data_IF_159540754803
#
_entry.id   IF_159540754803
#
_cell.length_a   1.000
_cell.length_b   1.000
_cell.length_c   1.000
_cell.angle_alpha   90.00
_cell.angle_beta   90.00
_cell.angle_gamma   90.00
#
_symmetry.space_group_name_H-M   'P 1'
#
loop_
_entity.id
_entity.type
_entity.pdbx_description
1 polymer ?
2 non-polymer ?
3 non-polymer ?
4 non-polymer ?
5 water ?
#
# COMPACT_ATOMS: atom_id res chain seq x y z
N UNK A 7 -13.96 16.68 -24.15
CA UNK A 7 -13.59 17.45 -25.38
C UNK A 7 -13.02 18.86 -25.10
N UNK A 8 -12.35 19.46 -26.08
CA UNK A 8 -12.09 20.90 -26.02
C UNK A 8 -13.26 21.72 -26.59
N UNK A 9 -13.55 21.59 -27.89
CA UNK A 9 -14.79 22.18 -28.34
C UNK A 9 -15.78 21.57 -27.39
N UNK A 10 -15.61 21.90 -26.11
CA UNK A 10 -16.34 21.21 -25.06
C UNK A 10 -17.51 22.00 -24.53
N UNK A 11 -18.39 21.25 -23.88
CA UNK A 11 -19.65 21.72 -23.41
C UNK A 11 -19.67 21.76 -21.89
N UNK A 12 -18.97 20.87 -21.22
CA UNK A 12 -19.21 20.72 -19.80
C UNK A 12 -18.00 21.14 -18.97
N UNK A 13 -18.30 21.46 -17.70
CA UNK A 13 -17.33 21.67 -16.62
C UNK A 13 -17.31 20.37 -15.77
N UNK A 14 -16.12 19.91 -15.45
CA UNK A 14 -15.86 18.69 -14.69
C UNK A 14 -15.33 19.03 -13.31
N UNK A 15 -15.21 18.02 -12.46
CA UNK A 15 -14.52 18.20 -11.21
C UNK A 15 -13.08 18.63 -11.45
N UNK A 16 -12.45 18.12 -12.51
CA UNK A 16 -11.08 18.55 -12.81
C UNK A 16 -11.02 20.08 -13.06
N UNK A 17 -12.05 20.62 -13.72
CA UNK A 17 -12.12 22.07 -13.85
C UNK A 17 -12.35 22.81 -12.57
N UNK A 18 -13.23 22.28 -11.68
CA UNK A 18 -13.58 22.94 -10.45
C UNK A 18 -12.31 23.10 -9.66
N UNK A 19 -11.51 22.04 -9.64
CA UNK A 19 -10.24 22.01 -8.88
C UNK A 19 -9.32 23.09 -9.44
N UNK A 20 -9.16 23.11 -10.76
CA UNK A 20 -8.28 24.14 -11.32
C UNK A 20 -8.82 25.53 -11.11
N UNK A 21 -10.13 25.72 -11.25
CA UNK A 21 -10.70 27.04 -11.03
C UNK A 21 -10.59 27.47 -9.58
N UNK A 22 -10.74 26.56 -8.61
CA UNK A 22 -10.64 26.95 -7.19
C UNK A 22 -9.19 27.15 -6.75
N UNK A 23 -8.24 26.49 -7.41
CA UNK A 23 -6.83 26.58 -7.05
C UNK A 23 -6.39 25.73 -5.88
N UNK A 24 -7.18 24.77 -5.45
CA UNK A 24 -6.78 23.88 -4.37
C UNK A 24 -7.27 22.48 -4.69
N UNK A 25 -6.46 21.47 -4.36
CA UNK A 25 -6.86 20.07 -4.36
C UNK A 25 -7.18 19.70 -2.94
N UNK A 26 -8.43 19.30 -2.70
CA UNK A 26 -8.83 18.87 -1.40
C UNK A 26 -8.63 17.34 -1.30
N UNK A 27 -7.75 16.95 -0.40
CA UNK A 27 -7.38 15.58 -0.20
C UNK A 27 -7.88 15.09 1.17
N UNK A 28 -8.79 14.16 1.14
CA UNK A 28 -9.26 13.57 2.34
C UNK A 28 -8.24 12.57 2.88
N UNK A 29 -7.96 12.65 4.17
CA UNK A 29 -6.97 11.72 4.76
C UNK A 29 -7.25 11.54 6.25
N UNK A 30 -6.89 10.37 6.81
CA UNK A 30 -7.23 10.07 8.23
C UNK A 30 -6.19 10.50 9.21
N UNK A 31 -4.90 10.54 8.85
CA UNK A 31 -3.88 10.97 9.84
C UNK A 31 -3.68 9.99 10.99
N UNK A 32 -4.17 8.76 10.84
CA UNK A 32 -4.04 7.74 11.89
C UNK A 32 -3.49 6.42 11.39
N UNK A 33 -2.75 6.50 10.29
CA UNK A 33 -2.30 5.33 9.59
C UNK A 33 -0.87 5.41 9.05
N UNK A 34 0.12 5.01 9.87
CA UNK A 34 1.49 4.93 9.40
C UNK A 34 1.59 3.71 8.56
N UNK A 35 2.41 3.78 7.49
CA UNK A 35 3.28 4.93 7.18
C UNK A 35 2.67 5.87 6.11
N UNK A 36 1.35 5.79 5.88
CA UNK A 36 0.73 6.51 4.76
C UNK A 36 0.27 7.93 5.08
N UNK A 37 -0.24 8.11 6.27
CA UNK A 37 -0.90 9.31 6.72
C UNK A 37 -0.97 9.39 8.20
N UNK A 38 -0.18 10.27 8.77
CA UNK A 38 -0.12 10.39 10.19
C UNK A 38 0.37 11.73 10.57
N UNK A 39 0.75 11.91 11.84
CA UNK A 39 1.19 13.26 12.32
C UNK A 39 2.68 13.21 12.73
N UNK A 40 3.49 14.20 12.29
CA UNK A 40 4.87 14.39 12.80
C UNK A 40 4.83 15.02 14.23
N UNK A 41 6.01 15.16 14.91
CA UNK A 41 6.10 15.70 16.27
C UNK A 41 5.38 17.04 16.54
N UNK A 42 5.01 17.76 15.48
CA UNK A 42 4.26 19.04 15.57
C UNK A 42 2.74 18.92 15.28
N UNK A 43 2.31 17.73 14.80
CA UNK A 43 0.91 17.48 14.47
C UNK A 43 0.61 18.01 13.08
N UNK A 44 1.62 18.16 12.23
CA UNK A 44 1.40 18.34 10.79
C UNK A 44 1.30 16.96 10.13
N UNK A 45 0.70 16.91 8.94
CA UNK A 45 0.55 15.66 8.22
C UNK A 45 1.85 15.17 7.64
N UNK A 46 2.10 13.89 7.79
CA UNK A 46 3.29 13.27 7.26
C UNK A 46 2.95 11.86 6.77
N UNK A 47 3.74 11.38 5.81
CA UNK A 47 3.62 10.03 5.34
C UNK A 47 3.75 9.88 3.84
N UNK A 48 3.77 8.62 3.43
CA UNK A 48 3.83 8.24 2.02
C UNK A 48 2.80 8.96 1.13
N UNK A 49 1.51 8.90 1.49
CA UNK A 49 0.53 9.50 0.63
C UNK A 49 0.34 11.02 0.84
N UNK A 50 0.99 11.57 1.87
CA UNK A 50 1.04 12.99 2.09
C UNK A 50 2.03 13.51 1.12
N UNK A 51 3.17 12.81 0.98
CA UNK A 51 4.10 13.15 -0.04
C UNK A 51 3.43 13.05 -1.44
N UNK A 52 2.71 11.96 -1.71
CA UNK A 52 2.11 11.79 -3.06
C UNK A 52 1.05 12.89 -3.32
N UNK A 53 0.24 13.18 -2.32
CA UNK A 53 -0.76 14.21 -2.45
C UNK A 53 -0.15 15.52 -2.90
N UNK A 54 0.99 15.90 -2.33
CA UNK A 54 1.61 17.13 -2.69
C UNK A 54 2.10 17.09 -4.08
N UNK A 55 2.59 15.97 -4.48
CA UNK A 55 3.05 15.88 -5.86
C UNK A 55 1.84 15.87 -6.87
N UNK A 56 0.69 15.30 -6.52
CA UNK A 56 -0.46 15.44 -7.39
C UNK A 56 -0.90 16.90 -7.53
N UNK A 57 -1.03 17.63 -6.42
CA UNK A 57 -1.39 19.05 -6.47
C UNK A 57 -0.45 19.84 -7.35
N UNK A 58 0.82 19.54 -7.24
CA UNK A 58 1.80 20.27 -7.96
C UNK A 58 1.65 19.92 -9.44
N UNK A 59 1.40 18.67 -9.76
CA UNK A 59 1.20 18.34 -11.16
C UNK A 59 0.02 19.17 -11.77
N UNK A 60 -1.02 19.36 -10.98
CA UNK A 60 -2.14 20.10 -11.37
C UNK A 60 -1.91 21.58 -11.40
N UNK A 61 -0.85 22.05 -10.78
CA UNK A 61 -0.60 23.49 -10.70
C UNK A 61 -1.50 24.07 -9.64
N UNK A 62 -1.84 23.35 -8.57
CA UNK A 62 -2.68 23.93 -7.49
C UNK A 62 -2.11 23.68 -6.10
N UNK A 63 -2.67 24.36 -5.09
CA UNK A 63 -2.35 24.07 -3.68
C UNK A 63 -3.02 22.79 -3.18
N UNK A 64 -2.41 22.08 -2.22
CA UNK A 64 -3.01 20.93 -1.57
C UNK A 64 -3.75 21.38 -0.30
N UNK A 65 -4.96 20.92 -0.07
CA UNK A 65 -5.58 21.17 1.23
C UNK A 65 -6.00 19.81 1.79
N UNK A 66 -5.46 19.47 2.94
CA UNK A 66 -5.79 18.23 3.60
C UNK A 66 -7.11 18.33 4.37
N UNK A 67 -8.06 17.46 4.10
CA UNK A 67 -9.34 17.53 4.82
C UNK A 67 -9.41 16.30 5.73
N UNK A 68 -9.40 16.50 7.08
CA UNK A 68 -9.50 15.42 8.04
C UNK A 68 -10.76 14.58 7.73
N UNK A 69 -10.61 13.25 7.68
CA UNK A 69 -11.75 12.36 7.66
C UNK A 69 -11.37 11.19 8.59
N UNK A 70 -12.29 10.27 8.79
CA UNK A 70 -12.07 9.13 9.68
C UNK A 70 -12.57 7.87 8.95
N UNK A 71 -12.17 6.71 9.43
CA UNK A 71 -12.57 5.51 8.70
C UNK A 71 -14.09 5.32 8.67
N UNK A 72 -14.81 5.65 9.74
CA UNK A 72 -16.23 5.56 9.82
C UNK A 72 -16.95 6.57 8.94
N UNK A 73 -16.35 7.67 8.58
CA UNK A 73 -17.06 8.64 7.73
C UNK A 73 -16.40 8.81 6.37
N UNK A 74 -15.44 7.98 6.05
CA UNK A 74 -14.70 8.17 4.82
C UNK A 74 -15.62 8.17 3.60
N UNK A 75 -16.53 7.22 3.57
CA UNK A 75 -17.32 7.00 2.38
C UNK A 75 -18.36 8.09 2.31
N UNK A 76 -18.99 8.44 3.43
CA UNK A 76 -20.05 9.46 3.35
C UNK A 76 -19.45 10.84 3.12
N UNK A 77 -18.30 11.16 3.74
CA UNK A 77 -17.60 12.41 3.41
C UNK A 77 -17.29 12.49 1.92
N UNK A 78 -16.79 11.40 1.37
CA UNK A 78 -16.49 11.41 -0.05
C UNK A 78 -17.77 11.68 -0.85
N UNK A 79 -18.86 11.00 -0.51
CA UNK A 79 -20.07 11.21 -1.30
C UNK A 79 -20.70 12.59 -1.17
N UNK A 80 -20.50 13.23 -0.01
CA UNK A 80 -20.97 14.53 0.30
C UNK A 80 -19.96 15.60 -0.15
N UNK A 81 -19.02 15.23 -1.00
CA UNK A 81 -18.14 16.20 -1.64
C UNK A 81 -17.31 17.08 -0.61
N UNK A 82 -16.89 16.48 0.50
CA UNK A 82 -15.96 17.10 1.48
C UNK A 82 -14.55 17.27 0.93
N UNK A 83 -14.17 16.48 -0.06
CA UNK A 83 -12.83 16.53 -0.61
C UNK A 83 -12.87 15.92 -1.98
N UNK A 84 -11.82 16.08 -2.76
CA UNK A 84 -11.86 15.66 -4.17
C UNK A 84 -11.35 14.24 -4.33
N UNK A 85 -10.51 13.80 -3.39
CA UNK A 85 -9.88 12.52 -3.52
C UNK A 85 -9.41 12.14 -2.11
N UNK A 86 -9.52 10.84 -1.84
CA UNK A 86 -9.00 10.28 -0.60
C UNK A 86 -7.64 9.61 -0.82
N UNK A 87 -6.61 10.06 -0.08
CA UNK A 87 -5.27 9.56 -0.28
C UNK A 87 -4.73 9.29 1.10
N UNK A 88 -4.50 7.99 1.36
CA UNK A 88 -4.23 7.57 2.73
C UNK A 88 -4.23 6.08 3.02
N UNK A 89 -3.43 5.37 2.24
CA UNK A 89 -3.37 3.89 2.22
C UNK A 89 -4.68 3.17 2.10
N UNK A 90 -5.62 3.69 1.31
CA UNK A 90 -6.94 3.06 1.23
C UNK A 90 -6.84 1.80 0.45
N UNK A 91 -7.21 0.71 1.08
CA UNK A 91 -7.30 -0.55 0.35
C UNK A 91 -8.58 -0.58 -0.50
N UNK A 92 -8.46 -1.10 -1.71
CA UNK A 92 -9.55 -1.28 -2.63
C UNK A 92 -10.39 -2.46 -2.19
N UNK A 93 -11.56 -2.20 -1.66
CA UNK A 93 -12.46 -3.27 -1.22
C UNK A 93 -13.77 -3.18 -2.04
N UNK A 94 -14.46 -4.30 -2.20
CA UNK A 94 -15.74 -4.28 -2.87
C UNK A 94 -16.69 -3.28 -2.21
N UNK A 95 -16.80 -3.27 -0.90
CA UNK A 95 -17.67 -2.30 -0.26
C UNK A 95 -17.33 -0.88 -0.67
N UNK A 96 -16.04 -0.56 -0.78
CA UNK A 96 -15.65 0.79 -1.11
C UNK A 96 -15.86 1.09 -2.60
N UNK A 97 -15.65 0.13 -3.47
CA UNK A 97 -15.90 0.33 -4.89
C UNK A 97 -17.32 0.52 -5.25
N UNK A 98 -18.23 0.05 -4.42
CA UNK A 98 -19.63 0.28 -4.68
C UNK A 98 -20.01 1.74 -4.67
N UNK A 99 -19.31 2.53 -3.90
CA UNK A 99 -19.72 3.88 -3.68
C UNK A 99 -18.67 4.84 -4.15
N UNK A 100 -17.58 4.36 -4.75
CA UNK A 100 -16.45 5.26 -5.15
C UNK A 100 -15.69 4.66 -6.30
N UNK A 101 -14.97 5.48 -7.05
CA UNK A 101 -14.11 4.98 -8.08
C UNK A 101 -12.66 4.96 -7.46
N UNK A 102 -11.86 4.00 -7.84
CA UNK A 102 -10.46 3.95 -7.46
C UNK A 102 -9.53 4.16 -8.67
N UNK A 103 -8.46 4.90 -8.48
CA UNK A 103 -7.31 4.87 -9.34
C UNK A 103 -6.81 3.47 -9.54
N UNK A 104 -5.98 3.32 -10.56
CA UNK A 104 -5.14 2.15 -10.66
C UNK A 104 -4.29 2.02 -9.37
N UNK A 105 -3.82 0.82 -9.08
CA UNK A 105 -3.24 0.56 -7.77
C UNK A 105 -1.86 1.12 -7.71
N UNK A 106 -1.47 1.70 -6.60
CA UNK A 106 -0.08 2.12 -6.47
C UNK A 106 0.77 1.22 -5.56
N UNK A 107 0.12 0.25 -4.92
CA UNK A 107 0.78 -0.76 -4.18
C UNK A 107 -0.06 -2.01 -4.16
N UNK A 108 0.62 -3.14 -4.25
CA UNK A 108 0.00 -4.46 -4.04
C UNK A 108 0.51 -5.12 -2.77
N UNK A 109 -0.33 -5.84 -2.07
CA UNK A 109 0.08 -6.46 -0.86
C UNK A 109 -0.71 -7.70 -0.54
N UNK A 110 -0.26 -8.47 0.46
CA UNK A 110 -1.06 -9.54 1.03
C UNK A 110 -0.21 -10.31 1.99
N UNK A 111 0.40 -11.38 1.50
CA UNK A 111 1.47 -12.06 2.18
C UNK A 111 2.80 -11.67 1.57
N UNK A 112 3.81 -11.60 2.43
CA UNK A 112 5.14 -11.20 2.04
C UNK A 112 6.11 -12.14 2.83
N UNK A 113 7.00 -12.83 2.12
CA UNK A 113 8.05 -13.50 2.89
C UNK A 113 9.01 -12.56 3.61
N UNK A 114 9.37 -13.01 4.77
CA UNK A 114 10.42 -12.35 5.54
C UNK A 114 11.58 -13.29 5.73
N UNK A 115 12.77 -12.84 5.38
CA UNK A 115 13.92 -13.74 5.24
C UNK A 115 15.12 -13.06 5.84
N UNK A 116 16.22 -13.77 6.02
CA UNK A 116 17.42 -13.08 6.42
C UNK A 116 17.91 -12.14 5.35
N UNK A 117 18.56 -11.09 5.83
CA UNK A 117 19.08 -10.07 4.96
C UNK A 117 19.94 -10.65 3.79
N UNK A 118 20.92 -11.43 4.10
CA UNK A 118 21.74 -12.05 3.05
C UNK A 118 20.99 -13.03 2.11
N UNK A 119 19.76 -13.43 2.43
CA UNK A 119 19.03 -14.33 1.55
C UNK A 119 18.07 -13.53 0.70
N UNK A 120 18.14 -12.20 0.76
CA UNK A 120 17.06 -11.39 0.13
C UNK A 120 16.87 -11.68 -1.37
N UNK A 121 18.02 -11.71 -2.02
CA UNK A 121 18.18 -11.98 -3.46
C UNK A 121 17.87 -13.46 -3.73
N UNK A 122 18.02 -14.28 -2.71
CA UNK A 122 17.88 -15.69 -2.89
C UNK A 122 16.44 -16.13 -2.84
N UNK A 123 15.54 -15.38 -2.19
CA UNK A 123 14.16 -15.79 -2.17
C UNK A 123 13.30 -14.68 -2.76
N UNK A 124 13.10 -14.70 -4.07
CA UNK A 124 12.35 -13.63 -4.68
C UNK A 124 11.16 -14.04 -5.50
N UNK A 125 10.94 -15.34 -5.60
CA UNK A 125 9.78 -15.87 -6.28
C UNK A 125 9.23 -17.04 -5.47
N UNK A 126 8.02 -17.41 -5.86
CA UNK A 126 7.38 -18.60 -5.36
C UNK A 126 8.35 -19.79 -5.56
N UNK A 127 8.95 -19.87 -6.73
CA UNK A 127 9.80 -21.00 -7.11
C UNK A 127 10.98 -21.11 -6.15
N UNK A 128 11.54 -19.98 -5.78
CA UNK A 128 12.73 -19.95 -4.95
C UNK A 128 12.40 -20.50 -3.56
N UNK A 129 11.16 -20.30 -3.15
CA UNK A 129 10.73 -20.55 -1.79
C UNK A 129 10.18 -21.95 -1.64
N UNK A 130 9.39 -22.38 -2.63
CA UNK A 130 8.79 -23.69 -2.61
C UNK A 130 9.83 -24.79 -2.99
N UNK A 131 10.84 -24.98 -2.14
CA UNK A 131 11.92 -25.99 -2.36
C UNK A 131 12.10 -26.81 -1.08
N UNK A 132 12.54 -28.06 -1.21
CA UNK A 132 12.50 -28.98 -0.03
C UNK A 132 13.52 -28.62 1.07
N UNK A 133 14.55 -27.91 0.72
CA UNK A 133 15.52 -27.50 1.74
C UNK A 133 15.06 -26.19 2.47
N UNK A 134 13.92 -25.63 2.11
CA UNK A 134 13.56 -24.28 2.64
C UNK A 134 12.70 -24.50 3.89
N UNK A 135 13.13 -23.94 5.03
CA UNK A 135 12.35 -24.05 6.25
C UNK A 135 11.40 -22.86 6.41
N UNK A 136 10.12 -23.17 6.26
CA UNK A 136 9.06 -22.22 6.31
C UNK A 136 8.37 -22.23 7.61
N UNK A 137 8.19 -21.02 8.14
CA UNK A 137 7.64 -20.83 9.48
C UNK A 137 6.33 -20.14 9.42
N UNK A 138 5.32 -20.70 10.10
CA UNK A 138 4.05 -20.02 10.17
C UNK A 138 3.43 -20.22 11.53
N UNK A 139 2.48 -19.34 11.88
CA UNK A 139 1.62 -19.57 13.03
C UNK A 139 0.47 -20.47 12.64
N UNK A 140 -0.19 -21.11 13.62
CA UNK A 140 -1.24 -22.00 13.29
C UNK A 140 -2.54 -21.31 12.99
N UNK A 141 -3.26 -21.90 12.07
CA UNK A 141 -4.70 -21.83 12.11
C UNK A 141 -5.28 -20.78 11.21
N UNK A 142 -4.49 -19.95 10.54
CA UNK A 142 -5.11 -18.86 9.70
C UNK A 142 -4.51 -18.86 8.28
N UNK A 143 -4.50 -17.67 7.69
CA UNK A 143 -4.09 -17.51 6.32
C UNK A 143 -2.59 -17.76 6.06
N UNK A 144 -1.70 -17.52 7.05
CA UNK A 144 -0.32 -17.80 6.83
C UNK A 144 -0.11 -19.28 6.65
N UNK A 145 -0.69 -20.09 7.56
CA UNK A 145 -0.54 -21.48 7.45
C UNK A 145 -1.18 -22.01 6.13
N UNK A 146 -2.38 -21.59 5.88
CA UNK A 146 -3.08 -21.99 4.66
C UNK A 146 -2.31 -21.56 3.36
N UNK A 147 -1.70 -20.40 3.32
CA UNK A 147 -0.93 -20.04 2.15
C UNK A 147 0.22 -21.06 1.95
N UNK A 148 0.88 -21.41 3.06
CA UNK A 148 2.01 -22.28 2.94
C UNK A 148 1.64 -23.70 2.45
N UNK A 149 0.52 -24.20 2.97
CA UNK A 149 0.03 -25.56 2.66
C UNK A 149 -0.45 -25.57 1.23
N UNK A 150 -0.97 -24.44 0.79
CA UNK A 150 -1.43 -24.36 -0.56
C UNK A 150 -0.29 -24.18 -1.56
N UNK A 151 0.63 -23.27 -1.35
CA UNK A 151 1.51 -22.86 -2.42
C UNK A 151 2.89 -23.21 -2.11
N UNK A 152 3.17 -23.68 -0.92
CA UNK A 152 4.54 -24.03 -0.59
C UNK A 152 4.69 -25.48 -0.11
N UNK A 153 4.07 -26.39 -0.86
CA UNK A 153 4.01 -27.80 -0.50
C UNK A 153 5.37 -28.49 -0.55
N UNK A 154 6.34 -28.00 -1.31
CA UNK A 154 7.63 -28.70 -1.37
C UNK A 154 8.59 -28.31 -0.26
N UNK A 155 8.24 -27.26 0.48
CA UNK A 155 9.04 -26.75 1.55
C UNK A 155 8.73 -27.50 2.87
N UNK A 156 9.61 -27.34 3.83
CA UNK A 156 9.46 -27.91 5.12
C UNK A 156 8.80 -26.87 6.03
N UNK A 157 7.55 -27.09 6.29
CA UNK A 157 6.73 -26.14 6.95
C UNK A 157 6.71 -26.54 8.43
N UNK A 158 7.03 -25.63 9.33
CA UNK A 158 6.80 -25.85 10.76
C UNK A 158 5.75 -24.84 11.29
N UNK A 159 4.81 -25.35 12.09
CA UNK A 159 3.80 -24.55 12.73
C UNK A 159 4.26 -24.20 14.14
N UNK A 160 4.24 -22.92 14.45
CA UNK A 160 4.63 -22.42 15.75
C UNK A 160 3.38 -22.13 16.59
N UNK A 161 3.34 -20.98 17.25
CA UNK A 161 2.11 -20.51 17.95
C UNK A 161 2.09 -18.98 17.71
N UNK A 162 0.91 -18.39 17.85
CA UNK A 162 0.72 -17.00 17.46
C UNK A 162 1.65 -16.13 18.32
N UNK A 163 1.83 -16.35 19.61
CA UNK A 163 2.71 -15.38 20.38
C UNK A 163 4.21 -15.71 20.39
N UNK A 164 4.64 -16.61 19.55
CA UNK A 164 6.04 -16.93 19.50
C UNK A 164 6.64 -15.90 18.59
N UNK A 165 7.86 -15.45 18.86
CA UNK A 165 8.52 -14.55 17.91
C UNK A 165 9.13 -15.28 16.73
N UNK A 166 8.32 -15.55 15.74
CA UNK A 166 8.76 -16.33 14.61
C UNK A 166 9.80 -15.61 13.84
N UNK A 167 9.73 -14.27 13.81
CA UNK A 167 10.70 -13.51 13.03
C UNK A 167 12.13 -13.77 13.51
N UNK A 168 12.26 -13.98 14.81
CA UNK A 168 13.53 -14.23 15.44
C UNK A 168 14.06 -15.62 15.14
N UNK A 169 13.16 -16.58 14.88
CA UNK A 169 13.61 -17.87 14.37
C UNK A 169 14.27 -17.72 13.01
N UNK A 170 13.74 -16.85 12.14
CA UNK A 170 14.39 -16.60 10.86
C UNK A 170 15.78 -15.98 11.07
N UNK A 171 15.85 -14.92 11.84
CA UNK A 171 17.07 -14.18 12.07
C UNK A 171 18.11 -15.02 12.65
N UNK A 172 17.77 -15.93 13.56
CA UNK A 172 18.80 -16.69 14.25
C UNK A 172 19.13 -17.90 13.40
N UNK A 173 18.46 -18.13 12.29
CA UNK A 173 18.89 -19.22 11.38
C UNK A 173 18.20 -20.55 11.68
N UNK A 174 17.15 -20.49 12.49
CA UNK A 174 16.42 -21.70 12.81
C UNK A 174 15.27 -21.93 11.84
N UNK A 175 14.94 -20.96 10.98
CA UNK A 175 13.99 -21.14 9.89
C UNK A 175 14.52 -20.23 8.82
N UNK A 176 13.98 -20.37 7.64
CA UNK A 176 14.49 -19.60 6.48
C UNK A 176 13.54 -18.53 5.94
N UNK A 177 12.24 -18.79 6.02
CA UNK A 177 11.22 -17.88 5.46
C UNK A 177 10.00 -17.89 6.35
N UNK A 178 9.59 -16.71 6.86
CA UNK A 178 8.36 -16.57 7.61
C UNK A 178 7.32 -16.00 6.66
N UNK A 179 6.15 -16.62 6.58
CA UNK A 179 5.02 -16.11 5.83
C UNK A 179 4.14 -15.35 6.74
N UNK A 180 3.89 -14.07 6.39
CA UNK A 180 3.06 -13.22 7.21
C UNK A 180 2.45 -12.12 6.35
N UNK A 181 1.47 -11.39 6.88
CA UNK A 181 0.97 -10.19 6.20
C UNK A 181 2.06 -9.19 5.86
N UNK A 182 1.86 -8.48 4.76
CA UNK A 182 2.81 -7.54 4.26
C UNK A 182 3.23 -6.53 5.36
N UNK A 183 2.25 -5.98 6.05
CA UNK A 183 2.54 -4.97 7.01
C UNK A 183 3.48 -5.45 8.08
N UNK A 184 3.30 -6.66 8.55
CA UNK A 184 4.18 -7.22 9.52
C UNK A 184 5.56 -7.52 9.00
N UNK A 185 5.65 -8.12 7.85
CA UNK A 185 6.97 -8.34 7.23
C UNK A 185 7.74 -7.09 7.15
N UNK A 186 7.10 -6.02 6.67
CA UNK A 186 7.81 -4.81 6.47
C UNK A 186 8.32 -4.21 7.79
N UNK A 187 7.53 -4.39 8.83
CA UNK A 187 7.85 -3.86 10.10
C UNK A 187 9.00 -4.65 10.80
N UNK A 188 8.92 -5.95 10.80
CA UNK A 188 10.03 -6.74 11.26
C UNK A 188 11.32 -6.53 10.50
N UNK A 189 11.26 -6.40 9.18
CA UNK A 189 12.46 -6.07 8.45
C UNK A 189 12.95 -4.70 8.74
N UNK A 190 12.08 -3.73 8.92
CA UNK A 190 12.70 -2.47 9.19
C UNK A 190 13.40 -2.40 10.53
N UNK A 191 12.96 -3.20 11.48
CA UNK A 191 13.37 -3.06 12.87
C UNK A 191 14.37 -4.13 13.28
N UNK A 192 14.84 -4.91 12.31
CA UNK A 192 15.87 -5.88 12.56
C UNK A 192 16.94 -5.84 11.46
N UNK A 193 18.22 -5.59 11.81
CA UNK A 193 19.23 -5.48 10.79
C UNK A 193 19.53 -6.76 10.03
N UNK A 194 19.11 -7.87 10.58
CA UNK A 194 19.41 -9.18 10.03
C UNK A 194 18.28 -9.67 9.13
N UNK A 195 17.22 -8.93 9.01
CA UNK A 195 16.02 -9.45 8.24
C UNK A 195 15.67 -8.52 7.09
N UNK A 196 15.13 -9.11 6.05
CA UNK A 196 14.64 -8.40 4.89
C UNK A 196 13.28 -8.91 4.46
N UNK A 197 12.44 -8.01 4.01
CA UNK A 197 11.09 -8.41 3.49
C UNK A 197 11.21 -8.41 2.01
N UNK A 198 10.73 -9.40 1.30
CA UNK A 198 10.82 -9.40 -0.16
C UNK A 198 9.44 -9.31 -0.80
N UNK A 199 9.11 -8.27 -1.54
CA UNK A 199 7.74 -8.15 -2.11
C UNK A 199 7.70 -9.07 -3.35
N UNK A 200 6.71 -9.94 -3.38
CA UNK A 200 6.53 -10.89 -4.45
C UNK A 200 5.09 -10.65 -4.93
N UNK A 201 4.82 -10.89 -6.19
CA UNK A 201 3.46 -10.72 -6.78
C UNK A 201 2.59 -11.96 -6.54
N UNK A 202 1.66 -12.28 -7.39
CA UNK A 202 0.75 -13.39 -7.12
C UNK A 202 1.62 -14.63 -7.00
N UNK A 203 1.20 -15.60 -6.22
CA UNK A 203 -0.02 -15.64 -5.47
C UNK A 203 0.11 -14.92 -4.12
N UNK A 204 1.26 -14.31 -3.82
CA UNK A 204 1.45 -13.77 -2.45
C UNK A 204 0.52 -12.56 -2.21
N UNK A 205 0.47 -11.68 -3.18
CA UNK A 205 -0.33 -10.46 -3.11
C UNK A 205 -1.79 -10.81 -3.34
N UNK A 206 -2.70 -10.13 -2.63
CA UNK A 206 -4.13 -10.40 -2.80
C UNK A 206 -4.94 -9.15 -2.71
N UNK A 207 -4.33 -8.04 -2.38
CA UNK A 207 -5.00 -6.81 -2.31
C UNK A 207 -4.19 -5.65 -2.93
N UNK A 208 -4.83 -4.50 -2.97
CA UNK A 208 -4.17 -3.31 -3.47
C UNK A 208 -4.66 -2.03 -2.84
N UNK A 209 -3.84 -1.01 -2.96
CA UNK A 209 -4.17 0.29 -2.47
C UNK A 209 -4.38 1.19 -3.67
N UNK A 210 -5.29 2.13 -3.51
CA UNK A 210 -5.62 3.03 -4.61
C UNK A 210 -6.08 4.33 -4.01
N UNK A 211 -6.14 5.35 -4.86
CA UNK A 211 -6.73 6.65 -4.46
C UNK A 211 -8.23 6.67 -4.81
N UNK A 212 -9.02 7.11 -3.86
CA UNK A 212 -10.45 6.99 -3.98
C UNK A 212 -11.08 8.28 -4.38
N UNK A 213 -11.90 8.22 -5.43
CA UNK A 213 -12.53 9.39 -6.05
C UNK A 213 -14.07 9.25 -6.12
N UNK A 214 -14.81 10.36 -6.11
CA UNK A 214 -16.28 10.19 -6.25
C UNK A 214 -16.60 9.65 -7.62
N UNK A 215 -17.57 8.76 -7.67
CA UNK A 215 -18.05 8.18 -8.93
C UNK A 215 -18.51 9.16 -10.00
N UNK A 216 -18.29 8.76 -11.24
CA UNK A 216 -18.82 9.56 -12.38
C UNK A 216 -17.98 10.70 -12.92
N UNK A 217 -16.73 10.88 -12.47
CA UNK A 217 -15.90 11.89 -13.17
C UNK A 217 -14.77 11.20 -13.80
N UNK A 218 -14.98 10.74 -15.05
CA UNK A 218 -13.83 9.96 -15.65
C UNK A 218 -12.63 10.88 -15.95
N UNK A 219 -12.85 12.20 -16.03
CA UNK A 219 -11.83 13.10 -16.40
C UNK A 219 -10.77 13.20 -15.32
N UNK A 220 -11.17 13.45 -14.08
CA UNK A 220 -10.21 13.47 -13.01
C UNK A 220 -9.58 12.09 -12.84
N UNK A 221 -10.37 11.06 -12.89
CA UNK A 221 -9.84 9.75 -12.66
C UNK A 221 -8.78 9.42 -13.75
N UNK A 222 -9.08 9.72 -15.01
CA UNK A 222 -8.09 9.50 -16.10
C UNK A 222 -6.81 10.33 -15.89
N UNK A 223 -6.96 11.57 -15.45
CA UNK A 223 -5.80 12.36 -15.12
C UNK A 223 -4.98 11.63 -14.08
N UNK A 224 -5.61 11.24 -12.99
CA UNK A 224 -4.87 10.54 -11.92
C UNK A 224 -4.14 9.34 -12.34
N UNK A 225 -4.80 8.52 -13.17
CA UNK A 225 -4.18 7.34 -13.72
C UNK A 225 -3.01 7.63 -14.64
N UNK A 226 -3.16 8.60 -15.54
CA UNK A 226 -1.99 9.03 -16.31
C UNK A 226 -0.91 9.57 -15.39
N UNK A 227 -1.29 10.29 -14.41
CA UNK A 227 -0.24 10.80 -13.53
C UNK A 227 0.49 9.72 -12.70
N UNK A 228 -0.26 8.69 -12.29
CA UNK A 228 0.37 7.57 -11.53
C UNK A 228 1.32 6.83 -12.37
N UNK A 229 0.94 6.59 -13.59
CA UNK A 229 1.81 5.90 -14.46
C UNK A 229 3.07 6.75 -14.72
N UNK A 230 2.94 8.07 -14.79
CA UNK A 230 4.12 8.87 -14.99
C UNK A 230 5.05 8.80 -13.78
N UNK A 231 4.44 8.85 -12.63
CA UNK A 231 5.08 8.67 -11.38
C UNK A 231 5.84 7.32 -11.24
N UNK A 232 5.21 6.26 -11.69
CA UNK A 232 5.93 4.98 -11.77
C UNK A 232 7.12 5.06 -12.67
N UNK A 233 6.89 5.59 -13.86
CA UNK A 233 7.90 5.56 -14.89
C UNK A 233 9.11 6.33 -14.51
N UNK A 234 8.97 7.50 -13.88
CA UNK A 234 10.17 8.22 -13.53
C UNK A 234 10.81 7.84 -12.18
N UNK A 235 10.29 6.83 -11.50
CA UNK A 235 11.01 6.27 -10.34
C UNK A 235 10.57 6.85 -9.03
N UNK A 236 9.54 7.69 -9.06
CA UNK A 236 9.14 8.35 -7.84
C UNK A 236 8.53 7.34 -6.87
N UNK A 237 7.76 6.35 -7.32
CA UNK A 237 7.25 5.39 -6.35
C UNK A 237 8.39 4.53 -5.76
N UNK A 238 9.40 4.23 -6.52
CA UNK A 238 10.51 3.47 -5.98
C UNK A 238 11.13 4.22 -4.78
N UNK A 239 11.33 5.52 -4.93
CA UNK A 239 11.98 6.33 -3.88
C UNK A 239 11.07 6.42 -2.66
N UNK A 240 9.80 6.51 -2.90
CA UNK A 240 8.84 6.49 -1.82
C UNK A 240 8.81 5.18 -1.07
N UNK A 241 8.85 4.07 -1.80
CA UNK A 241 8.95 2.74 -1.16
C UNK A 241 10.18 2.68 -0.28
N UNK A 242 11.26 3.18 -0.83
CA UNK A 242 12.46 3.15 -0.08
C UNK A 242 12.37 4.00 1.20
N UNK A 243 11.99 5.25 1.02
CA UNK A 243 11.88 6.21 2.11
C UNK A 243 10.89 5.74 3.21
N UNK A 244 9.69 5.37 2.82
CA UNK A 244 8.65 5.06 3.79
C UNK A 244 8.53 3.59 4.15
N UNK A 245 8.85 2.66 3.26
CA UNK A 245 8.71 1.24 3.59
C UNK A 245 10.04 0.60 3.88
N UNK A 246 11.12 1.35 3.71
CA UNK A 246 12.45 0.89 3.97
C UNK A 246 12.77 -0.29 3.13
N UNK A 247 12.17 -0.35 1.96
CA UNK A 247 12.50 -1.31 0.95
C UNK A 247 13.58 -0.63 0.13
X LIG B 1 16.30 -5.03 8.22
X LIG C 1 -1.87 -17.54 21.18
X LIG C 1 -2.69 -17.87 20.26
X LIG C 1 -0.59 -17.47 21.07
X LIG C 1 -2.54 -17.27 22.48
X LIG C 1 -1.86 -16.66 23.53
X LIG C 1 -2.51 -16.46 24.73
X LIG C 1 -3.81 -16.88 24.92
X LIG C 1 -4.46 -17.54 23.92
X LIG C 1 -3.84 -17.70 22.69
X LIG D 1 -7.44 -10.64 10.21
X LIG D 1 -8.59 -10.16 10.13
X LIG D 1 -6.47 -10.14 9.61
X LIG D 1 -7.19 -11.87 11.02
X LIG D 1 -5.91 -12.59 10.53
X LIG D 1 -4.80 -11.71 10.91
X LIG D 1 -5.74 -13.91 11.33
X LIG D 1 -4.99 -15.00 10.58
X LIG D 1 -5.62 -15.87 9.89
X LIG D 1 -3.73 -14.98 10.71
X LIG D 1 -6.11 -12.96 9.03
X LIG D 1 -7.29 -13.31 8.59
X LIG D 1 -5.13 -12.91 8.21
#
# INVERSE_FOLDING_TARGET
MRGSHHHHHHIAASRLDEIMERGTLRVGTTGDYKPFSYRDPDGQYTGFDIDVAKSLAKSLGVKVEFVPTTWPTLMSDLQADKFDIAMGGVTVTPERQKKADFSDPYMTFGKTPLVRKEDADKFKSLEDINRPDVRVAVNPGGTNEKFAREHLKKAKITVYENNVEIFQEVASGRADVMITDTVEALYYAKKHPGLAAVLVDKPFTHSEKGYMMPKGDQEFLNYVNQWLDQMKQQGTYEKLYEKWLKL
NA NA
BEZ C O1 O2 C1 C2 C3 C4 C5 C6
CIT C1 O1 O2 C2 C3 O7 C4 C5 O3 O4 C6 O5 O6
#
